data_IF_902207015616
#
_entry.id   IF_902207015616
#
_cell.length_a   1.000
_cell.length_b   1.000
_cell.length_c   1.000
_cell.angle_alpha   90.00
_cell.angle_beta   90.00
_cell.angle_gamma   90.00
#
_symmetry.space_group_name_H-M   'P 1'
#
loop_
_entity.id
_entity.type
_entity.pdbx_description
1 polymer ?
#
# COMPACT_ATOMS: atom_id res chain seq x y z
N UNK A 1 7.39 12.69 8.14
CA UNK A 1 6.68 11.43 9.00
C UNK A 1 7.34 10.45 9.60
N UNK A 2 7.01 10.50 10.98
CA UNK A 2 7.77 10.24 11.98
C UNK A 2 7.83 8.42 11.87
N UNK A 3 8.77 7.92 12.22
CA UNK A 3 8.67 6.45 11.75
C UNK A 3 9.18 5.92 13.51
N UNK A 4 8.64 4.72 14.08
CA UNK A 4 8.79 4.19 15.45
C UNK A 4 8.90 2.63 15.23
N UNK A 5 9.49 2.17 15.89
CA UNK A 5 10.19 0.75 16.34
C UNK A 5 8.87 0.02 17.02
N UNK A 6 8.13 -0.96 16.12
CA UNK A 6 6.91 -1.43 17.22
C UNK A 6 7.50 -3.17 17.51
N UNK A 7 7.59 -3.53 18.56
CA UNK A 7 8.01 -5.46 18.55
C UNK A 7 6.63 -6.03 17.99
N UNK A 8 7.04 -6.89 17.42
CA UNK A 8 5.50 -8.26 16.77
C UNK A 8 6.51 -9.57 17.22
N UNK A 9 5.77 -9.93 17.82
CA UNK A 9 5.83 -11.36 17.79
C UNK A 9 5.41 -12.40 16.47
N UNK A 10 6.65 -13.07 15.97
CA UNK A 10 6.64 -13.61 14.75
C UNK A 10 6.79 -14.95 15.27
N UNK A 11 6.43 -16.09 14.14
CA UNK A 11 7.09 -17.67 14.38
C UNK A 11 8.40 -17.30 13.78
N UNK A 12 9.48 -18.13 14.53
CA UNK A 12 10.98 -17.52 14.48
C UNK A 12 11.33 -18.00 12.65
N UNK A 13 10.75 -18.26 12.13
CA UNK A 13 11.04 -19.01 10.74
C UNK A 13 10.84 -18.02 9.77
N UNK A 14 9.56 -16.63 10.41
CA UNK A 14 9.07 -15.78 9.41
C UNK A 14 10.34 -14.68 9.66
N UNK A 15 11.33 -14.43 10.67
CA UNK A 15 12.11 -13.58 10.56
C UNK A 15 13.03 -13.37 9.75
N UNK A 16 13.42 -13.90 8.66
CA UNK A 16 14.57 -13.85 7.42
C UNK A 16 13.37 -12.83 6.71
N UNK A 17 12.42 -13.07 6.65
CA UNK A 17 11.30 -12.12 5.40
C UNK A 17 10.21 -11.16 5.84
N UNK A 18 10.33 -10.62 7.40
CA UNK A 18 10.03 -9.57 7.95
C UNK A 18 11.20 -8.83 8.51
N UNK A 19 12.55 -8.83 8.29
CA UNK A 19 13.33 -8.03 9.03
C UNK A 19 13.55 -6.64 7.88
N UNK A 20 14.18 -5.15 8.41
CA UNK A 20 13.87 -4.64 7.89
C UNK A 20 14.67 -4.26 6.73
N UNK A 21 14.00 -3.84 5.72
CA UNK A 21 15.16 -3.88 4.42
C UNK A 21 15.20 -2.46 3.69
N UNK A 22 14.97 -2.24 2.47
CA UNK A 22 14.72 -0.95 1.71
C UNK A 22 13.83 -0.09 1.97
N UNK A 23 13.57 1.14 1.53
CA UNK A 23 12.23 1.45 2.15
C UNK A 23 11.06 1.33 0.52
N UNK A 24 11.16 0.24 -0.39
CA UNK A 24 10.40 -0.16 -0.84
C UNK A 24 9.65 -1.39 -0.25
N UNK A 25 10.63 -2.33 0.48
CA UNK A 25 9.96 -3.53 0.85
C UNK A 25 9.45 -2.68 2.43
N UNK A 26 9.99 -2.05 3.09
CA UNK A 26 9.23 -1.47 4.22
C UNK A 26 7.81 -1.36 4.15
N UNK A 27 7.53 -0.63 2.73
CA UNK A 27 6.45 0.07 2.42
C UNK A 27 6.04 -1.05 1.87
N UNK A 28 6.21 -2.09 1.65
CA UNK A 28 5.17 -3.21 0.88
C UNK A 28 4.52 -4.30 2.10
N UNK A 29 5.67 -4.06 2.94
CA UNK A 29 5.42 -5.28 4.14
C UNK A 29 4.57 -4.41 5.09
N UNK A 30 4.44 -3.43 5.39
CA UNK A 30 3.58 -2.32 5.74
C UNK A 30 2.10 -2.08 5.36
N UNK A 31 1.63 -2.22 3.48
CA UNK A 31 0.68 -2.08 3.00
C UNK A 31 0.17 -3.14 3.48
N UNK A 32 0.51 -4.35 3.90
CA UNK A 32 -0.23 -5.57 3.43
C UNK A 32 -0.36 -5.83 5.12
N UNK A 33 -0.02 -5.51 5.78
CA UNK A 33 -0.01 -5.14 7.69
C UNK A 33 -1.64 -4.36 7.67
N UNK A 34 -1.58 -3.10 7.02
CA UNK A 34 -2.97 -2.60 6.76
C UNK A 34 -3.98 -3.31 6.02
N UNK A 35 -4.07 -4.06 5.34
CA UNK A 35 -4.77 -4.63 4.06
C UNK A 35 -6.15 -5.31 5.04
N UNK A 36 -5.90 -5.77 6.45
CA UNK A 36 -7.39 -6.65 6.83
C UNK A 36 -8.16 -5.44 7.68
N UNK A 37 -7.23 -4.60 7.65
CA UNK A 37 -8.23 -3.38 8.43
C UNK A 37 -8.84 -2.77 7.35
N UNK A 38 -8.20 -2.44 6.27
CA UNK A 38 -8.62 -1.85 4.86
C UNK A 38 -10.11 -2.71 4.36
N UNK A 39 -10.14 -3.95 4.61
CA UNK A 39 -10.81 -5.33 4.25
C UNK A 39 -12.56 -5.02 5.14
N UNK A 40 -11.98 -5.04 6.49
CA UNK A 40 -13.10 -5.05 7.50
C UNK A 40 -13.26 -3.43 8.10
N UNK A 41 -13.14 -2.41 7.30
CA UNK A 41 -13.51 -1.01 7.22
C UNK A 41 -13.08 -0.53 8.43
N UNK A 42 -12.14 -0.78 9.08
CA UNK A 42 -11.67 -0.36 10.47
C UNK A 42 -10.58 1.34 9.74
N UNK A 43 -10.19 1.49 8.44
CA UNK A 43 -10.05 2.54 8.30
C UNK A 43 -10.11 2.37 6.36
N UNK A 44 -9.81 3.54 5.55
CA UNK A 44 -10.12 3.27 4.27
C UNK A 44 -8.88 3.51 3.25
N UNK A 45 -8.86 3.26 2.07
CA UNK A 45 -7.78 3.35 1.30
C UNK A 45 -7.25 4.99 1.38
N UNK A 46 -7.74 5.51 1.50
CA UNK A 46 -7.17 6.73 1.43
C UNK A 46 -6.31 7.11 3.02
N UNK A 47 -6.82 6.50 4.12
CA UNK A 47 -6.62 6.83 5.13
C UNK A 47 -5.27 5.93 5.17
N UNK A 48 -5.00 4.62 4.79
CA UNK A 48 -4.12 3.84 4.54
C UNK A 48 -2.97 4.12 4.34
N UNK A 49 -3.56 5.01 2.44
CA UNK A 49 -2.22 5.70 1.70
C UNK A 49 -1.75 7.02 2.45
N UNK A 50 -2.56 7.44 3.61
CA UNK A 50 -2.18 9.00 4.07
C UNK A 50 -0.68 7.86 5.64
N UNK A 51 -1.46 7.34 6.08
CA UNK A 51 -0.57 6.42 7.29
C UNK A 51 1.11 6.33 6.08
N UNK A 52 0.70 5.92 5.27
CA UNK A 52 1.93 5.10 4.53
C UNK A 52 2.56 6.00 3.87
N UNK A 53 2.42 7.10 3.75
CA UNK A 53 2.95 8.42 3.30
C UNK A 53 2.73 8.37 1.51
N UNK A 54 1.65 7.83 1.13
CA UNK A 54 1.86 7.56 -0.26
C UNK A 54 0.39 8.10 -0.90
N UNK A 55 0.34 8.22 -2.36
CA UNK A 55 -1.01 8.61 -3.11
C UNK A 55 -1.68 7.49 -2.69
N UNK A 56 -3.16 7.52 -2.64
CA UNK A 56 -4.03 6.22 -2.68
C UNK A 56 -4.22 5.34 -3.95
N UNK A 57 -3.78 6.06 -5.51
CA UNK A 57 -3.58 5.15 -5.94
C UNK A 57 -2.56 4.54 -6.22
N UNK A 58 -1.60 4.83 -5.72
CA UNK A 58 -0.01 4.26 -5.32
C UNK A 58 -0.51 2.71 -4.54
N UNK A 59 -1.16 3.12 -3.82
CA UNK A 59 -1.58 2.22 -2.33
C UNK A 59 -2.30 1.16 -3.31
N UNK A 60 -3.45 1.25 -4.16
CA UNK A 60 -4.13 0.66 -5.12
C UNK A 60 -3.76 -0.64 -6.05
N UNK A 61 -2.98 0.28 -6.56
CA UNK A 61 -1.66 -0.13 -7.99
C UNK A 61 -1.17 -1.48 -7.29
N UNK A 62 -0.63 -0.61 -5.85
CA UNK A 62 0.56 -2.46 -4.93
C UNK A 62 -0.28 -3.17 -4.84
N UNK A 63 -1.66 -2.93 -4.33
CA UNK A 63 -2.82 -4.18 -4.07
C UNK A 63 -2.96 -5.19 -5.03
N UNK A 64 -3.22 -4.19 -6.62
CA UNK A 64 -3.72 -4.82 -7.43
C UNK A 64 -2.14 -5.92 -7.94
N UNK A 65 -1.18 -5.39 -7.78
CA UNK A 65 0.23 -6.21 -8.35
C UNK A 65 -0.11 -7.65 -7.18
N UNK A 66 -0.46 -7.43 -6.45
CA UNK A 66 -0.32 -8.25 -5.27
C UNK A 66 -1.68 -9.34 -5.12
N UNK A 67 -2.56 -9.18 -6.84
CA UNK A 67 -3.68 -10.26 -6.81
C UNK A 67 -4.69 -9.50 -5.94
N UNK A 68 -5.05 -8.15 -5.31
CA UNK A 68 -5.72 -7.89 -4.65
C UNK A 68 -6.42 -6.82 -5.70
N UNK A 69 -7.94 -7.22 -5.85
CA UNK A 69 -8.27 -6.24 -7.21
C UNK A 69 -9.49 -4.83 -6.09
N UNK A 70 -9.65 -3.81 -6.66
CA UNK A 70 -10.06 -2.65 -6.02
C UNK A 70 -11.63 -2.50 -6.41
N UNK A 71 -12.42 -2.61 -5.81
CA UNK A 71 -14.24 -3.41 -6.18
C UNK A 71 -14.60 -2.11 -6.32
N UNK A 72 -14.35 -0.84 -5.56
CA UNK A 72 -14.87 0.29 -5.87
C UNK A 72 -15.18 1.03 -6.83
N UNK A 73 -14.38 0.50 -8.22
CA UNK A 73 -14.50 0.94 -9.50
C UNK A 73 -14.76 -0.19 -10.44
N UNK A 74 -14.60 0.01 -11.58
CA UNK A 74 -14.32 -0.61 -12.67
C UNK A 74 -13.12 -1.06 -13.14
N UNK A 75 -12.11 -1.99 -13.54
CA UNK A 75 -10.98 -2.14 -13.68
C UNK A 75 -10.67 -0.95 -14.62
N UNK A 76 -11.28 -1.09 -15.62
CA UNK A 76 -11.14 0.20 -17.06
C UNK A 76 -11.02 1.61 -16.71
N UNK A 77 -11.89 2.17 -15.65
CA UNK A 77 -11.94 2.93 -15.27
C UNK A 77 -11.05 3.28 -14.02
N UNK A 78 -10.52 2.59 -13.16
CA UNK A 78 -9.53 2.91 -12.07
C UNK A 78 -8.21 2.41 -13.29
N UNK A 79 -7.88 2.28 -14.03
CA UNK A 79 -6.54 1.72 -15.31
C UNK A 79 -6.60 3.28 -15.34
N UNK A 80 -7.40 3.92 -15.81
CA UNK A 80 -7.63 5.05 -16.82
C UNK A 80 -7.34 6.04 -15.92
N UNK A 81 -7.41 5.95 -14.41
CA UNK A 81 -7.18 7.02 -13.17
C UNK A 81 -5.53 6.87 -12.84
N UNK A 82 -5.33 5.51 -12.80
CA UNK A 82 -3.89 5.28 -12.43
C UNK A 82 -3.11 6.28 -13.60
N UNK A 83 -3.47 5.82 -14.81
CA UNK A 83 -2.80 6.44 -16.31
C UNK A 83 -2.77 7.67 -15.99
N UNK A 84 -3.34 8.41 -16.23
CA UNK A 84 -3.79 10.08 -15.52
C UNK A 84 -3.17 10.01 -14.67
N UNK A 85 -2.95 9.77 -13.35
CA UNK A 85 -1.93 10.34 -12.02
C UNK A 85 -1.01 10.11 -12.39
N UNK A 86 -0.28 9.28 -13.31
CA UNK A 86 1.27 8.30 -13.82
C UNK A 86 1.33 9.92 -14.65
N UNK A 87 0.83 10.69 -15.71
CA UNK A 87 1.52 11.42 -16.39
C UNK A 87 1.24 12.82 -15.76
N UNK A 88 0.54 13.03 -15.01
CA UNK A 88 0.45 14.55 -14.25
C UNK A 88 1.51 14.11 -13.70
N UNK A 89 1.95 13.24 -12.64
CA UNK A 89 3.12 12.84 -11.75
C UNK A 89 4.44 13.06 -12.57
N UNK A 90 4.48 12.68 -14.23
CA UNK A 90 6.00 12.76 -14.35
C UNK A 90 6.11 14.05 -15.48
N UNK A 91 5.04 14.75 -15.65
CA UNK A 91 4.86 16.12 -15.91
C UNK A 91 5.13 17.39 -14.87
N UNK A 92 5.11 16.76 -13.44
CA UNK A 92 5.33 17.60 -12.53
C UNK A 92 6.56 17.90 -12.08
N UNK A 93 7.41 17.40 -12.55
CA UNK A 93 8.89 17.90 -12.44
C UNK A 93 9.47 19.09 -12.62
#
# INVERSE_FOLDING_TARGET
>A
MTMISIPITVPQEMAPYVAEGSQKADFERNAMMLYPLIQNRTISHGRAAEILGVHKLDLIEFYQSMGIPYLRQSKEELEEEIAAYRAFKENAQ
#
